data_IF_008464038305
#
_entry.id   IF_008464038305
#
_cell.length_a   1.000
_cell.length_b   1.000
_cell.length_c   1.000
_cell.angle_alpha   90.00
_cell.angle_beta   90.00
_cell.angle_gamma   90.00
#
_symmetry.space_group_name_H-M   'P 1'
#
loop_
_entity.id
_entity.type
_entity.pdbx_description
1 polymer ?
#
# COMPACT_ATOMS: atom_id res chain seq x y z
N UNK A 1 15.45 -1.49 -6.23
CA UNK A 1 15.38 -1.05 -4.66
C UNK A 1 14.46 0.47 -4.84
N UNK A 2 13.57 0.69 -3.95
CA UNK A 2 12.91 1.57 -3.91
C UNK A 2 12.80 2.67 -2.46
N UNK A 3 13.33 4.04 -2.89
CA UNK A 3 13.81 5.00 -2.32
C UNK A 3 13.02 5.65 -2.39
N UNK A 4 12.37 6.65 -1.64
CA UNK A 4 11.36 7.85 -1.19
C UNK A 4 11.67 8.64 0.24
N UNK A 5 11.56 9.45 0.14
CA UNK A 5 10.93 10.37 1.81
C UNK A 5 9.37 10.63 1.71
N UNK A 6 8.66 10.65 2.66
CA UNK A 6 7.31 11.15 3.45
C UNK A 6 7.36 12.12 4.64
N UNK A 7 6.52 12.67 4.67
CA UNK A 7 6.22 13.58 5.87
C UNK A 7 3.97 13.51 6.24
N UNK A 8 3.58 13.78 7.35
CA UNK A 8 2.83 13.71 7.52
C UNK A 8 2.57 14.57 8.21
N UNK A 9 1.53 15.74 8.32
CA UNK A 9 1.05 16.51 9.51
C UNK A 9 0.72 16.02 11.05
N UNK A 10 0.07 15.23 10.69
CA UNK A 10 -0.48 13.95 11.50
C UNK A 10 -1.28 12.93 11.20
N UNK A 11 -1.15 11.76 11.87
CA UNK A 11 -1.65 10.17 12.06
C UNK A 11 -3.49 10.38 12.10
N UNK A 12 -3.94 9.96 10.92
CA UNK A 12 -5.57 9.68 11.85
C UNK A 12 -5.76 8.96 12.09
N UNK A 13 -6.31 9.84 13.60
CA UNK A 13 -6.13 9.11 14.62
C UNK A 13 -7.37 8.19 15.07
N UNK A 14 -9.24 8.77 13.90
CA UNK A 14 -9.73 8.22 13.77
C UNK A 14 -10.20 6.26 13.38
N UNK A 15 -8.74 6.18 12.25
CA UNK A 15 -8.79 5.25 11.22
C UNK A 15 -8.57 4.04 12.33
N UNK A 16 -9.86 2.84 12.07
CA UNK A 16 -9.83 1.87 12.31
C UNK A 16 -9.40 0.53 11.19
N UNK A 17 -8.39 0.72 10.69
CA UNK A 17 -7.61 -0.31 9.44
C UNK A 17 -8.38 -1.89 9.34
N UNK A 18 -9.24 -2.15 10.44
CA UNK A 18 -9.21 -3.33 10.39
C UNK A 18 -10.76 -3.50 9.92
N UNK A 19 -11.37 -2.49 9.84
CA UNK A 19 -13.27 -2.16 9.76
C UNK A 19 -13.41 -1.31 8.09
N UNK A 20 -14.10 -2.25 7.33
CA UNK A 20 -14.58 -0.91 5.93
C UNK A 20 -14.88 0.65 6.55
N UNK A 21 -15.00 0.58 7.19
CA UNK A 21 -15.03 2.36 7.23
C UNK A 21 -14.18 3.12 7.98
N UNK A 22 -12.59 2.78 7.77
CA UNK A 22 -12.10 3.12 8.88
C UNK A 22 -10.27 2.95 7.96
N UNK A 23 -10.45 2.60 6.92
CA UNK A 23 -9.19 2.67 6.76
C UNK A 23 -8.55 3.62 5.53
N UNK A 24 -8.51 4.88 6.49
CA UNK A 24 -7.65 5.94 6.71
C UNK A 24 -6.36 5.76 6.81
N UNK A 25 -5.37 6.16 5.61
CA UNK A 25 -3.78 6.28 5.86
C UNK A 25 -3.52 7.90 5.82
N UNK A 26 -2.59 8.28 6.74
CA UNK A 26 -2.03 9.83 6.50
C UNK A 26 -1.12 9.60 5.43
N UNK A 27 -0.66 8.97 4.86
CA UNK A 27 -0.21 8.51 3.62
C UNK A 27 0.38 7.04 3.18
N UNK A 28 -0.05 6.54 1.72
CA UNK A 28 0.57 5.86 1.05
C UNK A 28 1.47 5.55 -0.03
N UNK A 29 2.10 4.43 -0.01
CA UNK A 29 3.00 4.71 -1.13
C UNK A 29 2.70 2.85 -2.14
N UNK A 30 1.76 2.52 -2.86
CA UNK A 30 1.92 1.74 -4.13
C UNK A 30 2.70 1.14 -5.20
N UNK A 31 2.89 0.08 -4.92
CA UNK A 31 3.74 -0.38 -6.11
C UNK A 31 3.09 -1.60 -6.58
N UNK A 32 2.82 -1.61 -8.21
CA UNK A 32 2.32 -2.45 -8.61
C UNK A 32 2.67 -3.28 -9.18
N UNK A 33 2.44 -4.92 -9.48
CA UNK A 33 3.33 -5.79 -10.10
C UNK A 33 2.55 -6.45 -10.82
N UNK A 34 3.34 -6.69 -12.62
CA UNK A 34 2.70 -7.48 -13.54
C UNK A 34 2.58 -9.38 -13.17
N UNK A 35 1.48 -9.39 -12.36
CA UNK A 35 1.05 -10.77 -12.71
C UNK A 35 -0.34 -10.97 -13.60
N UNK A 36 -0.10 -11.69 -14.26
CA UNK A 36 -0.97 -12.29 -15.43
C UNK A 36 -2.30 -13.13 -14.92
N UNK A 37 -3.44 -12.67 -15.62
CA UNK A 37 -4.62 -13.13 -15.36
C UNK A 37 -4.47 -14.83 -14.78
N UNK A 38 -3.53 -15.34 -15.61
CA UNK A 38 -3.26 -16.51 -15.82
C UNK A 38 -2.82 -17.54 -14.64
N UNK A 39 -2.04 -16.29 -13.68
CA UNK A 39 -1.41 -17.29 -12.53
C UNK A 39 -2.62 -17.58 -11.27
N UNK A 40 -3.80 -16.85 -11.37
CA UNK A 40 -5.05 -16.86 -10.41
C UNK A 40 -5.77 -18.10 -10.95
N UNK A 41 -6.20 -18.64 -9.95
CA UNK A 41 -7.29 -19.77 -9.99
C UNK A 41 -8.43 -19.53 -10.57
N UNK A 42 -8.90 -20.29 -11.72
CA UNK A 42 -10.12 -20.31 -12.10
C UNK A 42 -11.22 -19.07 -11.65
N UNK A 43 -11.85 -19.34 -10.09
CA UNK A 43 -13.13 -19.18 -8.88
C UNK A 43 -12.54 -17.55 -9.14
N UNK A 44 -11.02 -17.56 -8.66
CA UNK A 44 -10.76 -16.29 -8.74
C UNK A 44 -10.46 -15.66 -9.51
N UNK A 45 -10.36 -15.82 -11.14
CA UNK A 45 -10.28 -14.57 -11.95
C UNK A 45 -11.60 -14.24 -12.15
N UNK A 46 -13.15 -14.72 -11.86
CA UNK A 46 -14.21 -15.19 -12.66
C UNK A 46 -14.60 -13.67 -11.23
N UNK A 47 -14.31 -13.85 -9.84
CA UNK A 47 -14.46 -12.87 -8.76
C UNK A 47 -13.95 -11.45 -9.14
N UNK A 48 -12.61 -11.67 -9.60
CA UNK A 48 -11.94 -10.11 -10.06
C UNK A 48 -12.65 -9.54 -11.05
N UNK A 49 -13.18 -10.59 -12.72
CA UNK A 49 -13.73 -9.71 -13.54
C UNK A 49 -14.99 -9.11 -13.16
N UNK A 50 -15.67 -9.79 -11.91
CA UNK A 50 -16.82 -9.30 -11.72
C UNK A 50 -16.79 -7.83 -10.87
N UNK A 51 -16.03 -8.06 -10.09
CA UNK A 51 -15.25 -6.92 -9.37
C UNK A 51 -14.69 -5.77 -9.94
N UNK A 52 -13.88 -5.84 -10.80
CA UNK A 52 -13.88 -4.86 -12.22
C UNK A 52 -14.74 -4.54 -12.86
N UNK A 53 -15.55 -5.37 -13.31
CA UNK A 53 -17.25 -4.52 -13.99
C UNK A 53 -17.95 -3.66 -13.32
N UNK A 54 -18.01 -4.03 -11.57
CA UNK A 54 -18.80 -3.42 -10.94
C UNK A 54 -18.15 -1.96 -10.17
N UNK A 55 -16.79 -2.26 -10.32
CA UNK A 55 -16.00 -1.10 -9.38
C UNK A 55 -15.45 -0.20 -10.35
N UNK A 56 -15.72 -0.51 -11.68
CA UNK A 56 -14.83 0.44 -12.69
C UNK A 56 -13.94 0.94 -12.66
N UNK A 57 -12.35 -0.09 -12.51
CA UNK A 57 -10.50 -0.11 -12.56
C UNK A 57 -10.78 -1.65 -13.04
N UNK A 58 -9.56 -1.59 -13.86
CA UNK A 58 -8.33 -2.79 -14.42
C UNK A 58 -7.30 -2.43 -12.93
N UNK A 59 -8.57 -3.50 -11.50
CA UNK A 59 -7.51 -4.00 -10.39
C UNK A 59 -6.14 -4.59 -10.65
N UNK A 60 -5.16 -3.80 -10.32
CA UNK A 60 -3.68 -4.67 -9.65
C UNK A 60 -4.14 -5.78 -9.75
N UNK A 61 -3.27 -6.81 -10.51
CA UNK A 61 -3.52 -7.90 -10.13
C UNK A 61 -2.72 -8.52 -8.99
N UNK A 62 -1.47 -7.82 -8.02
CA UNK A 62 -0.56 -7.71 -7.04
C UNK A 62 -0.36 -6.46 -7.05
N UNK A 63 -0.39 -5.40 -5.31
CA UNK A 63 0.23 -4.74 -5.04
C UNK A 63 0.85 -4.64 -3.58
N UNK A 64 2.12 -3.77 -3.56
CA UNK A 64 2.14 -3.95 -2.33
C UNK A 64 1.89 -2.10 -1.56
N UNK A 65 1.36 -1.92 -0.44
CA UNK A 65 0.92 -0.68 -0.15
C UNK A 65 1.77 -0.13 1.04
N UNK A 66 2.81 0.84 1.09
CA UNK A 66 3.92 1.14 2.14
C UNK A 66 2.70 2.09 2.97
N UNK A 67 2.32 2.09 3.98
CA UNK A 67 1.27 3.23 4.70
C UNK A 67 1.88 3.45 6.16
N UNK A 68 1.84 4.67 6.20
CA UNK A 68 1.40 5.53 7.89
C UNK A 68 0.36 5.21 8.50
N UNK A 69 0.44 4.28 9.37
CA UNK A 69 -0.74 3.68 10.45
C UNK A 69 -0.95 4.66 11.31
N UNK A 70 -1.76 4.15 12.11
CA UNK A 70 -2.04 5.41 13.75
C UNK A 70 -1.66 4.21 14.75
N UNK A 71 -2.20 3.20 14.51
CA UNK A 71 -2.18 1.41 15.26
C UNK A 71 -1.06 0.54 15.24
N UNK A 72 -1.08 0.03 14.28
CA UNK A 72 -0.35 -1.23 14.05
C UNK A 72 1.02 -0.64 13.97
N UNK A 73 2.07 -2.06 14.58
CA UNK A 73 3.49 -1.83 14.96
C UNK A 73 4.22 -1.63 13.03
N UNK A 74 5.32 -0.47 12.94
CA UNK A 74 5.83 -0.50 11.81
C UNK A 74 6.45 -2.33 11.60
N UNK A 75 6.51 -2.51 10.57
CA UNK A 75 6.69 -3.82 10.02
C UNK A 75 5.58 -5.30 9.87
N UNK A 76 4.53 -4.64 10.31
CA UNK A 76 3.45 -4.91 10.06
C UNK A 76 2.97 -5.21 8.71
N UNK A 77 2.69 -6.71 8.23
CA UNK A 77 1.95 -6.71 6.96
C UNK A 77 0.73 -7.82 7.60
N UNK A 78 -0.18 -6.74 6.43
CA UNK A 78 -1.93 -7.49 6.45
C UNK A 78 -1.98 -7.49 5.35
N UNK A 79 -3.31 -8.23 4.85
CA UNK A 79 -4.10 -8.16 3.58
C UNK A 79 -4.70 -6.93 3.72
N UNK A 80 -5.30 -6.23 2.70
CA UNK A 80 -5.87 -5.05 2.16
C UNK A 80 -7.27 -6.23 2.29
N UNK A 81 -8.18 -5.24 3.31
CA UNK A 81 -9.50 -5.72 3.85
C UNK A 81 -10.71 -5.59 2.20
N UNK A 82 -10.48 -4.56 1.37
CA UNK A 82 -10.88 -4.57 0.06
C UNK A 82 -10.63 -5.32 -1.09
N UNK A 83 -9.31 -5.04 -1.24
CA UNK A 83 -8.67 -5.71 -2.49
C UNK A 83 -7.83 -6.58 -1.92
N UNK A 84 -8.36 -7.84 -2.23
CA UNK A 84 -7.43 -9.01 -1.89
C UNK A 84 -6.08 -9.48 -2.18
N UNK A 85 -5.58 -8.56 -3.49
CA UNK A 85 -4.45 -8.58 -4.04
C UNK A 85 -3.86 -7.59 -3.95
N UNK A 86 -3.80 -7.03 -2.81
CA UNK A 86 -3.24 -6.16 -1.59
C UNK A 86 -2.57 -6.36 -0.61
N UNK A 87 -1.46 -6.13 -0.50
CA UNK A 87 -0.63 -6.67 0.71
C UNK A 87 0.05 -5.20 1.12
N UNK A 88 -0.46 -4.74 2.73
CA UNK A 88 0.09 -3.51 3.44
C UNK A 88 1.05 -3.69 4.60
N UNK A 89 2.17 -3.16 3.95
CA UNK A 89 3.46 -3.27 4.68
C UNK A 89 3.54 -1.57 5.64
N UNK A 90 3.45 -1.62 7.45
CA UNK A 90 3.28 -0.45 7.95
C UNK A 90 4.99 -0.48 8.23
N UNK A 91 5.30 0.91 7.80
CA UNK A 91 6.46 1.82 7.59
C UNK A 91 6.59 2.31 8.76
N UNK A 92 5.47 3.13 8.70
CA UNK A 92 5.50 4.70 10.32
C UNK A 92 4.28 4.61 10.78
N UNK A 93 3.83 4.54 12.19
CA UNK A 93 2.80 4.68 12.84
C UNK A 93 2.27 5.82 14.07
N UNK A 94 1.25 6.36 14.02
CA UNK A 94 0.94 7.35 14.62
C UNK A 94 1.89 8.25 14.62
N UNK A 95 1.55 9.39 15.83
CA UNK A 95 2.12 10.63 15.66
C UNK A 95 3.68 11.14 16.14
N UNK A 96 4.12 10.17 16.36
CA UNK A 96 5.92 10.05 17.23
C UNK A 96 6.25 10.32 15.95
N UNK A 97 6.46 10.66 14.70
CA UNK A 97 7.27 11.27 13.91
C UNK A 97 6.52 12.19 12.69
N UNK A 98 5.48 12.43 13.27
CA UNK A 98 4.78 13.24 12.55
C UNK A 98 5.24 15.17 12.40
N UNK A 99 5.27 15.96 11.26
CA UNK A 99 5.99 16.98 11.10
C UNK A 99 7.62 16.33 10.68
N UNK A 100 8.03 15.93 10.61
CA UNK A 100 9.09 15.42 10.54
C UNK A 100 9.25 14.11 9.10
N UNK A 101 10.17 14.52 8.16
CA UNK A 101 10.47 13.63 6.89
C UNK A 101 11.39 12.47 7.64
N UNK A 102 10.68 11.52 6.93
CA UNK A 102 11.35 10.11 7.31
C UNK A 102 11.39 9.36 5.84
N UNK A 103 12.56 8.68 5.77
CA UNK A 103 13.55 8.11 4.88
C UNK A 103 13.46 6.91 4.34
N UNK A 104 12.70 6.30 3.81
CA UNK A 104 12.70 4.88 3.40
C UNK A 104 13.51 4.31 2.23
N UNK A 105 13.79 2.72 2.27
CA UNK A 105 14.72 2.33 1.70
C UNK A 105 13.82 0.87 0.96
N UNK A 106 13.37 0.19 0.16
CA UNK A 106 13.03 -1.09 0.11
C UNK A 106 13.36 -2.06 -0.58
N UNK A 107 13.59 -2.88 -0.36
CA UNK A 107 14.15 -4.09 -1.48
C UNK A 107 12.56 -4.62 -1.86
N UNK A 108 11.82 -4.16 -3.10
CA UNK A 108 9.97 -4.50 -3.64
C UNK A 108 10.34 -6.36 -3.92
N UNK A 109 11.88 -6.82 -4.12
CA UNK A 109 11.98 -8.46 -4.28
C UNK A 109 11.35 -8.80 -3.17
N UNK A 110 12.12 -8.22 -2.18
CA UNK A 110 11.84 -9.00 -0.48
C UNK A 110 10.78 -9.07 0.43
N UNK A 111 10.36 -7.41 -0.22
CA UNK A 111 8.80 -7.55 0.37
C UNK A 111 7.99 -8.03 -0.34
N UNK A 112 7.88 -8.14 -1.42
CA UNK A 112 6.69 -9.56 -2.41
C UNK A 112 7.34 -10.20 -1.70
N UNK A 113 8.11 -11.09 -1.80
CA UNK A 113 8.24 -12.57 -1.52
C UNK A 113 7.80 -13.11 0.31
N UNK A 114 8.30 -11.67 0.89
CA UNK A 114 7.39 -11.84 2.29
C UNK A 114 5.86 -12.02 2.64
N UNK A 115 5.19 -11.09 1.23
CA UNK A 115 3.98 -10.76 1.92
C UNK A 115 3.09 -11.66 0.86
N UNK A 116 4.00 -12.47 0.20
CA UNK A 116 3.07 -12.91 -1.32
C UNK A 116 3.70 -14.93 -1.12
N UNK A 117 4.63 -15.15 -0.52
CA UNK A 117 5.37 -15.79 -0.44
C UNK A 117 6.09 -16.54 -1.71
N UNK A 118 6.23 -16.12 -2.85
CA UNK A 118 6.31 -16.01 -4.12
C UNK A 118 7.18 -14.76 -4.56
N UNK A 119 7.85 -15.30 -5.94
CA UNK A 119 8.89 -14.40 -6.23
C UNK A 119 8.28 -12.98 -7.14
N UNK A 120 8.57 -11.63 -6.92
CA UNK A 120 8.43 -10.68 -7.18
C UNK A 120 8.18 -10.27 -8.70
N UNK A 121 7.12 -10.35 -9.61
CA UNK A 121 7.12 -9.97 -10.84
C UNK A 121 7.99 -8.86 -11.58
N UNK A 122 7.49 -8.23 -12.69
CA UNK A 122 7.81 -6.67 -13.00
C UNK A 122 7.16 -6.04 -12.37
N UNK A 123 7.79 -4.79 -12.24
CA UNK A 123 6.98 -3.29 -11.66
C UNK A 123 6.19 -2.61 -12.61
N UNK A 124 4.96 -2.52 -12.37
CA UNK A 124 4.19 -1.35 -13.76
C UNK A 124 4.40 -0.24 -13.37
N UNK A 125 3.99 0.31 -12.08
CA UNK A 125 3.82 1.76 -11.83
C UNK A 125 3.85 1.98 -10.02
N UNK A 126 3.91 3.25 -9.63
CA UNK A 126 4.22 3.56 -8.31
C UNK A 126 3.48 4.56 -8.27
N UNK A 127 2.45 4.47 -7.32
CA UNK A 127 1.33 5.51 -7.11
C UNK A 127 1.64 6.26 -5.40
N UNK A 128 1.38 7.20 -5.15
CA UNK A 128 1.52 7.82 -4.19
C UNK A 128 0.19 8.45 -3.65
N UNK A 129 -0.35 8.49 -2.40
CA UNK A 129 -1.70 9.15 -1.64
C UNK A 129 -1.89 9.20 -0.91
N UNK A 130 -2.54 10.06 -0.39
CA UNK A 130 -3.37 10.32 1.04
C UNK A 130 -4.53 10.23 0.85
N UNK A 131 -5.07 8.86 1.71
CA UNK A 131 -6.40 8.87 1.59
C UNK A 131 -7.05 9.06 3.52
N UNK A 132 -7.95 9.98 3.40
CA UNK A 132 -9.17 10.78 4.21
C UNK A 132 -10.42 10.38 4.38
N UNK A 133 -11.06 9.92 3.50
CA UNK A 133 -11.89 9.91 2.86
C UNK A 133 -13.08 9.02 3.78
N UNK A 134 -12.88 8.47 4.43
CA UNK A 134 -13.97 7.47 5.68
C UNK A 134 -13.94 7.96 7.48
N UNK A 135 -13.45 9.27 7.66
CA UNK A 135 -13.16 9.55 8.70
C UNK A 135 -13.59 11.00 8.57
N UNK A 136 -13.43 11.37 7.75
CA UNK A 136 -14.69 12.88 7.46
C UNK A 136 -13.27 13.85 8.18
N UNK A 137 -11.57 13.68 8.12
CA UNK A 137 -10.74 13.97 8.65
C UNK A 137 -10.11 14.41 7.31
N UNK A 138 -9.07 15.43 7.47
CA UNK A 138 -8.15 16.20 7.01
C UNK A 138 -6.99 15.74 6.95
N UNK A 139 -5.86 15.17 6.53
CA UNK A 139 -4.59 15.27 6.32
C UNK A 139 -3.99 15.60 5.64
N UNK A 140 -2.60 15.70 5.66
CA UNK A 140 -1.77 16.62 4.77
C UNK A 140 -0.44 15.60 4.50
N UNK A 141 -0.29 14.96 3.49
CA UNK A 141 1.06 13.71 3.45
C UNK A 141 1.75 14.87 2.41
N UNK A 142 2.90 14.71 2.36
CA UNK A 142 4.10 15.35 1.52
C UNK A 142 5.39 13.67 1.05
N UNK A 143 5.54 13.87 -0.11
CA UNK A 143 6.28 12.70 -0.86
C UNK A 143 7.28 13.87 -1.72
N UNK A 144 8.65 13.08 -1.01
CA UNK A 144 9.32 13.78 -2.36
C UNK A 144 10.58 12.54 -2.28
N UNK A 145 11.87 12.43 -3.30
CA UNK A 145 13.18 12.17 -3.76
C UNK A 145 12.68 10.58 -3.96
N UNK A 146 11.73 10.35 -5.09
CA UNK A 146 11.17 8.93 -5.23
C UNK A 146 12.02 8.20 -6.29
N UNK A 147 12.83 7.09 -6.00
CA UNK A 147 13.65 6.36 -6.61
C UNK A 147 13.05 4.90 -6.85
N UNK A 148 13.66 4.78 -8.10
CA UNK A 148 13.36 3.23 -8.35
C UNK A 148 14.66 3.27 -9.24
N UNK A 149 15.59 2.07 -8.86
CA UNK A 149 16.62 2.18 -9.25
C UNK A 149 16.86 0.16 -8.89
N UNK A 150 17.99 -0.49 -9.87
CA UNK A 150 18.29 -2.30 -9.88
C UNK A 150 18.94 -2.39 -8.41
N UNK A 151 18.79 -3.03 -7.95
CA UNK A 151 19.52 -3.97 -6.53
C UNK A 151 20.77 -3.70 -7.14
N UNK A 152 22.08 -3.34 -6.26
CA UNK A 152 23.28 -3.78 -6.32
C UNK A 152 23.78 -4.84 -6.14
#
# INVERSE_FOLDING_TARGET
MLAWRWKVDHAVAAARPQRRSGDDYAARVYVFFDVPDDALGLATRWKLKVARRVLGADLPNAALCYVWDNRRAPGTIAADPFIASVREIVLESGDAHAGRWRRERRDLAADYRAAFGKPAPRVIGIAVASDTDNTQSVATAWFGDLELAPVP
#
